data_IF_493794214737
#
_entry.id   IF_493794214737
#
_cell.length_a   1.000
_cell.length_b   1.000
_cell.length_c   1.000
_cell.angle_alpha   90.00
_cell.angle_beta   90.00
_cell.angle_gamma   90.00
#
_symmetry.space_group_name_H-M   'P 1'
#
loop_
_entity.id
_entity.type
_entity.pdbx_description
1 polymer ?
#
# COMPACT_ATOMS: atom_id res chain seq x y z
N UNK A 1 -33.17 15.65 -41.22
CA UNK A 1 -32.86 16.62 -39.84
C UNK A 1 -32.28 15.66 -38.73
N UNK A 2 -31.08 15.60 -39.16
CA UNK A 2 -30.63 14.83 -38.17
C UNK A 2 -30.09 14.97 -36.86
N UNK A 3 -30.89 15.09 -35.59
CA UNK A 3 -30.90 15.43 -34.24
C UNK A 3 -29.37 14.98 -33.88
N UNK A 4 -28.23 15.43 -34.26
CA UNK A 4 -26.98 15.61 -33.67
C UNK A 4 -27.44 16.08 -32.27
N UNK A 5 -26.90 14.24 -31.59
CA UNK A 5 -27.35 14.55 -29.72
C UNK A 5 -25.97 15.34 -29.40
N UNK A 6 -26.07 16.53 -28.71
CA UNK A 6 -24.72 17.19 -28.02
C UNK A 6 -24.44 15.92 -27.06
N UNK A 7 -23.57 15.16 -27.60
CA UNK A 7 -22.38 13.93 -26.33
C UNK A 7 -21.67 15.31 -25.37
N UNK A 8 -22.16 15.13 -24.16
CA UNK A 8 -21.26 16.49 -23.23
C UNK A 8 -19.75 16.08 -23.75
N UNK A 9 -19.06 16.92 -23.79
CA UNK A 9 -17.66 16.74 -23.23
C UNK A 9 -17.18 16.75 -22.16
N UNK A 10 -17.34 15.25 -21.35
CA UNK A 10 -16.88 15.08 -19.99
C UNK A 10 -15.66 15.46 -20.06
N UNK A 11 -14.90 15.75 -19.01
CA UNK A 11 -13.72 16.11 -18.88
C UNK A 11 -12.36 14.75 -18.48
N UNK A 12 -11.27 14.33 -18.82
CA UNK A 12 -11.07 13.00 -18.33
C UNK A 12 -10.77 12.74 -16.53
N UNK A 13 -11.03 13.96 -16.30
CA UNK A 13 -10.96 13.92 -14.66
C UNK A 13 -11.95 13.55 -14.37
N UNK A 14 -13.68 14.00 -15.15
CA UNK A 14 -14.96 13.79 -14.23
C UNK A 14 -14.96 12.03 -14.73
N UNK A 15 -14.90 11.42 -16.12
CA UNK A 15 -14.81 10.09 -16.18
C UNK A 15 -14.31 9.32 -15.61
N UNK A 16 -12.87 9.87 -14.88
CA UNK A 16 -12.08 8.75 -13.94
C UNK A 16 -12.96 8.75 -12.52
N UNK A 17 -13.25 9.86 -12.32
CA UNK A 17 -14.29 10.37 -10.94
C UNK A 17 -15.87 9.43 -10.90
N UNK A 18 -16.18 9.66 -12.32
CA UNK A 18 -17.60 8.91 -12.44
C UNK A 18 -17.58 7.11 -12.11
N UNK A 19 -16.12 6.41 -13.45
CA UNK A 19 -16.05 5.34 -12.87
C UNK A 19 -15.53 4.80 -11.69
N UNK A 20 -14.85 5.82 -10.71
CA UNK A 20 -14.60 5.33 -9.26
C UNK A 20 -16.21 5.49 -8.57
N UNK A 21 -16.72 6.00 -8.48
CA UNK A 21 -18.24 6.12 -8.04
C UNK A 21 -18.94 5.09 -8.22
N UNK A 22 -19.16 4.81 -9.44
CA UNK A 22 -20.15 3.64 -9.85
C UNK A 22 -18.93 2.15 -10.19
N UNK A 23 -17.83 2.05 -9.92
CA UNK A 23 -17.60 1.07 -9.90
C UNK A 23 -16.70 0.99 -9.12
N UNK A 24 -15.57 1.40 -8.39
CA UNK A 24 -14.49 0.86 -7.28
C UNK A 24 -14.49 1.67 -5.95
N UNK A 25 -15.44 2.23 -5.57
CA UNK A 25 -15.67 3.00 -4.16
C UNK A 25 -15.81 1.92 -3.48
N UNK A 26 -17.17 0.90 -3.76
CA UNK A 26 -17.91 0.21 -3.02
C UNK A 26 -16.39 -1.17 -3.26
N UNK A 27 -15.72 -1.22 -3.72
CA UNK A 27 -14.71 -2.24 -3.90
C UNK A 27 -13.73 -1.64 -2.69
N UNK A 28 -14.05 -0.43 -1.85
CA UNK A 28 -12.94 0.22 -1.14
C UNK A 28 -12.03 0.87 -1.85
N UNK A 29 -11.52 1.47 -2.56
CA UNK A 29 -10.83 1.81 -3.87
C UNK A 29 -11.34 3.43 -3.23
N UNK A 30 -9.83 4.20 -2.66
CA UNK A 30 -9.89 5.19 -2.29
C UNK A 30 -10.27 6.13 -3.10
N UNK A 31 -11.29 7.59 -2.86
CA UNK A 31 -11.28 8.47 -3.97
C UNK A 31 -10.09 9.36 -4.03
N UNK A 32 -9.06 9.41 -5.54
CA UNK A 32 -8.15 10.28 -5.98
C UNK A 32 -8.56 11.35 -5.81
N UNK A 33 -7.60 12.64 -5.38
CA UNK A 33 -7.47 13.87 -5.10
C UNK A 33 -6.12 14.77 -5.55
N UNK A 34 -6.46 16.10 -5.74
CA UNK A 34 -5.28 16.60 -6.10
C UNK A 34 -4.19 16.70 -6.69
N UNK A 35 -2.93 16.47 -6.82
CA UNK A 35 -2.18 15.64 -7.81
C UNK A 35 -2.05 13.56 -7.79
N UNK A 36 -2.81 13.59 -6.84
CA UNK A 36 -2.93 12.05 -7.01
C UNK A 36 -3.81 11.75 -8.34
N UNK A 37 -4.93 12.54 -8.83
CA UNK A 37 -6.02 12.35 -9.43
C UNK A 37 -5.23 12.59 -10.64
N UNK A 38 -5.08 13.95 -11.13
CA UNK A 38 -3.80 14.44 -11.90
C UNK A 38 -3.03 13.11 -12.54
N UNK A 39 -2.10 12.60 -11.40
CA UNK A 39 -1.67 11.38 -11.84
C UNK A 39 -2.27 9.76 -12.29
N UNK A 40 -3.81 10.09 -12.06
CA UNK A 40 -3.94 8.71 -12.51
C UNK A 40 -4.98 9.17 -13.81
N UNK A 41 -5.33 10.55 -14.17
CA UNK A 41 -5.97 10.73 -15.18
C UNK A 41 -4.85 10.82 -16.42
N UNK A 42 -3.57 10.84 -15.73
CA UNK A 42 -2.62 10.68 -17.03
C UNK A 42 -2.17 9.00 -17.44
N UNK A 43 -2.26 7.81 -16.06
CA UNK A 43 -2.28 6.91 -16.48
C UNK A 43 -4.02 6.07 -17.53
N UNK A 44 -4.76 7.17 -17.26
CA UNK A 44 -5.89 6.42 -17.60
C UNK A 44 -5.77 6.99 -18.97
N UNK A 45 -5.71 7.50 -19.61
CA UNK A 45 -5.21 7.97 -21.29
C UNK A 45 -4.29 7.38 -22.02
N UNK A 46 -3.43 6.99 -21.21
CA UNK A 46 -2.32 5.59 -21.50
C UNK A 46 -2.24 4.35 -20.91
N UNK A 47 -3.68 3.83 -20.51
CA UNK A 47 -4.20 2.54 -19.99
C UNK A 47 -3.79 1.64 -20.91
N UNK A 48 -2.86 0.76 -20.51
CA UNK A 48 -1.86 -0.61 -21.07
C UNK A 48 -0.84 -0.33 -21.40
N UNK A 49 -0.63 1.28 -21.05
CA UNK A 49 0.89 1.57 -21.85
C UNK A 49 1.81 2.07 -20.05
N UNK A 50 3.11 1.47 -20.11
CA UNK A 50 4.09 1.78 -19.05
C UNK A 50 4.59 3.31 -19.30
N UNK A 51 4.16 3.91 -17.93
CA UNK A 51 4.30 5.53 -18.64
C UNK A 51 5.57 5.81 -17.36
N UNK A 52 6.52 6.25 -17.90
CA UNK A 52 7.88 6.76 -16.92
C UNK A 52 7.55 7.80 -15.98
N UNK A 53 7.84 7.84 -14.92
CA UNK A 53 7.48 9.27 -13.56
C UNK A 53 7.57 10.35 -14.23
N UNK A 54 8.63 10.70 -15.17
CA UNK A 54 9.01 12.15 -15.17
C UNK A 54 7.96 12.85 -16.10
N UNK A 55 7.46 11.72 -17.00
CA UNK A 55 5.94 12.21 -18.05
C UNK A 55 4.86 12.04 -17.21
N UNK A 56 4.37 11.70 -16.35
CA UNK A 56 3.49 11.59 -15.19
C UNK A 56 3.60 12.85 -14.12
N UNK A 57 4.77 13.04 -14.05
CA UNK A 57 5.20 14.64 -13.34
C UNK A 57 4.84 15.96 -13.92
N UNK A 58 5.55 15.57 -15.19
CA UNK A 58 5.26 16.81 -15.71
C UNK A 58 3.55 16.79 -16.53
N UNK A 59 2.96 16.20 -16.49
CA UNK A 59 1.83 16.31 -16.88
C UNK A 59 0.68 16.81 -15.59
N UNK A 60 1.15 16.45 -14.21
CA UNK A 60 0.50 17.06 -13.32
C UNK A 60 0.80 18.40 -12.82
N UNK A 61 2.55 18.67 -13.52
CA UNK A 61 3.06 20.41 -13.20
C UNK A 61 2.00 21.07 -14.25
N UNK A 62 1.82 20.66 -15.65
CA UNK A 62 1.06 21.75 -16.55
C UNK A 62 -0.36 21.53 -15.92
N UNK A 63 -1.16 20.58 -14.95
CA UNK A 63 -2.37 20.75 -14.10
C UNK A 63 -2.23 21.68 -13.51
N UNK A 64 -1.37 22.48 -13.03
CA UNK A 64 -1.05 23.26 -12.15
C UNK A 64 -0.81 23.42 -10.94
N UNK A 65 -0.19 22.49 -11.10
CA UNK A 65 0.42 21.65 -9.41
C UNK A 65 1.49 21.82 -9.44
N UNK A 66 3.00 22.14 -8.49
CA UNK A 66 3.89 22.99 -7.82
C UNK A 66 4.56 21.24 -7.15
N UNK A 67 5.18 20.66 -7.61
CA UNK A 67 5.91 19.23 -7.81
C UNK A 67 7.32 19.87 -6.13
N UNK A 68 7.33 20.05 -5.11
CA UNK A 68 8.44 20.08 -4.55
C UNK A 68 9.27 18.70 -3.96
N UNK A 69 10.44 18.53 -5.41
CA UNK A 69 11.31 17.75 -4.79
C UNK A 69 10.60 16.34 -5.16
N UNK A 70 11.60 15.02 -5.10
CA UNK A 70 10.96 14.06 -5.80
C UNK A 70 10.01 13.26 -5.11
N UNK A 71 10.02 13.36 -3.45
CA UNK A 71 9.07 12.98 -3.22
C UNK A 71 7.85 13.47 -2.70
N UNK A 72 7.26 14.87 -3.80
CA UNK A 72 6.34 14.93 -3.88
C UNK A 72 5.09 14.51 -4.63
N UNK A 73 5.25 13.13 -4.88
CA UNK A 73 4.57 12.72 -5.80
C UNK A 73 4.63 11.25 -6.04
N UNK A 74 4.38 10.51 -5.30
CA UNK A 74 4.38 8.93 -5.09
C UNK A 74 3.42 8.23 -5.74
N UNK A 75 4.03 7.84 -7.26
CA UNK A 75 2.39 7.30 -8.02
C UNK A 75 2.49 5.91 -7.68
N UNK A 76 2.75 5.44 -6.63
CA UNK A 76 2.91 3.88 -6.10
C UNK A 76 1.56 3.98 -5.03
N UNK A 77 1.33 5.53 -4.09
CA UNK A 77 0.36 4.95 -3.20
C UNK A 77 -1.11 4.73 -4.58
N UNK A 78 -1.45 5.61 -5.57
CA UNK A 78 -2.23 5.09 -5.91
C UNK A 78 -2.39 3.82 -6.39
N UNK A 79 -1.63 2.70 -6.26
CA UNK A 79 -2.04 0.78 -6.20
C UNK A 79 -2.17 0.76 -5.02
N UNK A 80 -1.38 1.18 -3.74
CA UNK A 80 -0.96 0.39 -2.24
C UNK A 80 -2.25 0.89 -1.39
N UNK A 81 -2.10 2.45 -1.45
CA UNK A 81 -2.71 3.48 -0.46
C UNK A 81 -4.17 3.49 -1.31
N UNK A 82 -3.94 3.58 -1.95
CA UNK A 82 -5.73 3.91 -3.48
C UNK A 82 -6.33 3.11 -3.42
N UNK A 83 -5.83 2.10 -3.72
CA UNK A 83 -6.35 0.38 -4.58
C UNK A 83 -6.41 0.25 -6.18
N UNK A 84 -5.76 1.51 -6.99
CA UNK A 84 -6.16 1.56 -8.42
C UNK A 84 -4.81 0.43 -9.05
N UNK A 85 -5.71 -0.64 -10.33
CA UNK A 85 -4.43 -1.70 -10.67
C UNK A 85 -3.82 -0.75 -11.85
N UNK A 86 -2.39 -0.95 -10.57
CA UNK A 86 -1.26 -0.30 -11.03
C UNK A 86 0.04 -0.79 -10.99
N UNK A 87 1.02 -1.30 -11.95
CA UNK A 87 1.67 -2.18 -11.87
C UNK A 87 3.07 -0.88 -11.54
N UNK A 88 3.96 -1.17 -11.21
CA UNK A 88 5.35 -0.45 -10.71
C UNK A 88 6.62 -0.67 -11.56
N UNK A 89 6.94 -0.17 -11.71
CA UNK A 89 8.87 -0.81 -11.94
C UNK A 89 9.61 -2.09 -11.38
N UNK A 90 9.65 -3.01 -12.09
CA UNK A 90 10.30 -4.17 -11.58
C UNK A 90 9.27 -5.39 -11.54
N UNK A 91 7.60 -4.35 -11.69
CA UNK A 91 6.73 -5.73 -11.57
C UNK A 91 6.63 -6.26 -12.83
N UNK A 92 6.08 -7.66 -12.92
CA UNK A 92 5.43 -8.18 -14.65
C UNK A 92 4.15 -8.41 -14.59
N UNK A 93 3.45 -7.85 -15.64
CA UNK A 93 2.33 -7.96 -16.19
C UNK A 93 2.24 -8.90 -17.52
N UNK A 94 1.40 -10.22 -17.67
CA UNK A 94 1.34 -10.71 -18.80
C UNK A 94 2.48 -10.90 -19.61
N UNK A 95 3.46 -11.28 -18.56
CA UNK A 95 4.89 -11.43 -18.97
C UNK A 95 6.05 -10.50 -19.57
N UNK A 96 4.94 -9.43 -19.30
CA UNK A 96 6.22 -8.02 -19.51
C UNK A 96 6.44 -7.46 -18.15
N UNK A 97 7.78 -7.39 -18.49
CA UNK A 97 8.66 -6.55 -16.94
C UNK A 97 8.30 -4.90 -17.56
N UNK A 98 7.32 -4.25 -16.45
CA UNK A 98 7.67 -2.98 -16.36
C UNK A 98 9.01 -2.53 -15.79
N UNK A 99 9.46 -1.22 -17.05
CA UNK A 99 11.02 -0.86 -16.34
C UNK A 99 10.81 -0.05 -14.99
N UNK A 100 12.24 0.29 -14.88
CA UNK A 100 12.49 0.71 -13.38
C UNK A 100 11.86 2.77 -13.70
N UNK A 101 11.20 3.17 -13.04
CA UNK A 101 10.52 4.30 -12.29
C UNK A 101 9.67 4.38 -13.74
N UNK A 102 8.87 3.60 -13.83
CA UNK A 102 7.69 3.42 -14.48
C UNK A 102 6.37 2.87 -14.20
N UNK A 103 5.15 3.10 -14.52
CA UNK A 103 3.59 2.94 -14.12
C UNK A 103 3.14 2.32 -15.27
N UNK A 104 1.89 1.76 -15.05
CA UNK A 104 1.19 0.82 -15.91
C UNK A 104 0.02 0.62 -15.26
N UNK A 105 -1.17 1.42 -15.63
CA UNK A 105 -2.37 1.43 -15.26
C UNK A 105 -3.44 0.50 -16.07
N UNK A 106 -3.42 -0.60 -15.85
CA UNK A 106 -4.05 -2.15 -16.41
C UNK A 106 -5.49 -1.75 -16.50
N UNK A 107 -5.94 -1.30 -15.78
CA UNK A 107 -7.64 -1.54 -16.28
C UNK A 107 -8.12 -0.48 -14.73
N UNK A 108 -8.50 0.13 -15.17
CA UNK A 108 -9.56 1.28 -14.15
C UNK A 108 -11.18 0.58 -13.65
N UNK A 109 -11.23 -0.80 -14.11
CA UNK A 109 -12.60 -1.22 -13.32
C UNK A 109 -12.62 -2.31 -12.30
N UNK A 110 -11.38 -2.20 -12.07
CA UNK A 110 -10.79 -3.55 -11.37
C UNK A 110 -10.10 -2.71 -9.49
N UNK A 111 -10.00 -2.99 -8.46
CA UNK A 111 -8.81 -2.66 -8.00
C UNK A 111 -7.98 -3.35 -7.78
N UNK A 112 -7.03 -3.29 -7.34
CA UNK A 112 -5.24 -4.07 -7.53
C UNK A 112 -5.63 -5.30 -6.68
N UNK A 113 -5.27 -6.38 -7.03
CA UNK A 113 -5.38 -7.38 -6.59
C UNK A 113 -4.86 -7.91 -4.95
N UNK A 114 -3.74 -7.07 -4.69
CA UNK A 114 -2.69 -6.98 -3.46
C UNK A 114 -3.90 -5.54 -2.17
N UNK A 115 -4.53 -4.85 -3.07
CA UNK A 115 -5.68 -3.89 -2.47
C UNK A 115 -6.49 -4.93 -1.33
N UNK A 116 -7.36 -5.52 -2.09
CA UNK A 116 -8.16 -6.29 -1.74
C UNK A 116 -7.57 -7.13 -0.86
N UNK A 117 -6.75 -7.89 -1.11
CA UNK A 117 -5.71 -8.60 -0.02
C UNK A 117 -5.62 -7.36 1.50
N UNK A 118 -4.87 -6.66 0.72
CA UNK A 118 -4.40 -5.66 2.38
C UNK A 118 -6.10 -5.10 3.18
N UNK A 119 -7.00 -4.50 2.18
CA UNK A 119 -8.32 -4.78 3.13
C UNK A 119 -8.63 -5.86 3.94
N UNK A 120 -8.65 -7.06 3.68
CA UNK A 120 -8.55 -8.29 4.47
C UNK A 120 -7.60 -8.28 5.34
N UNK A 121 -6.67 -7.32 5.53
CA UNK A 121 -6.13 -7.75 6.23
C UNK A 121 -5.98 -6.76 7.35
N UNK A 122 -7.42 -5.51 7.36
CA UNK A 122 -7.10 -4.65 8.79
C UNK A 122 -8.94 -5.03 9.28
N UNK A 123 -8.91 -6.07 9.79
CA UNK A 123 -10.00 -6.29 10.48
C UNK A 123 -9.63 -6.27 12.53
N UNK A 124 -8.96 -5.64 12.80
CA UNK A 124 -8.54 -5.00 13.79
C UNK A 124 -8.84 -4.28 14.55
N UNK A 125 -10.08 -3.75 15.48
CA UNK A 125 -10.42 -2.71 15.90
C UNK A 125 -9.50 -2.04 16.81
N UNK A 126 -9.97 -0.44 17.60
CA UNK A 126 -8.82 0.02 18.62
C UNK A 126 -9.10 -0.91 19.72
N UNK A 127 -10.28 -1.33 19.64
CA UNK A 127 -10.66 -2.28 21.47
C UNK A 127 -9.91 -3.40 21.55
N UNK A 128 -9.81 -4.12 20.04
CA UNK A 128 -9.36 -5.51 20.50
C UNK A 128 -7.30 -5.11 20.10
N UNK A 129 -6.82 -3.67 19.79
CA UNK A 129 -5.42 -3.51 19.96
C UNK A 129 -5.30 -3.69 21.11
N UNK A 130 -5.81 -2.59 21.84
CA UNK A 130 -5.80 -2.41 23.41
C UNK A 130 -5.55 -3.60 24.10
N UNK A 131 -6.65 -4.75 24.57
CA UNK A 131 -6.86 -5.90 24.57
C UNK A 131 -5.68 -6.45 24.75
N UNK A 132 -5.41 -6.70 23.39
CA UNK A 132 -3.79 -7.46 23.06
C UNK A 132 -2.34 -6.47 23.67
N UNK A 133 -2.10 -5.22 23.57
CA UNK A 133 -1.49 -4.79 24.18
C UNK A 133 -1.39 -4.95 25.67
N UNK A 134 -2.36 -5.10 26.40
CA UNK A 134 -2.73 -5.43 27.57
C UNK A 134 -2.27 -6.51 27.88
N UNK A 135 -2.61 -8.08 26.84
CA UNK A 135 -2.20 -9.38 27.25
C UNK A 135 -0.73 -9.43 26.98
N UNK A 136 0.20 -8.74 26.47
CA UNK A 136 1.64 -8.58 26.34
C UNK A 136 2.58 -7.09 27.74
N UNK A 137 1.54 -6.97 28.22
CA UNK A 137 1.81 -6.23 29.23
C UNK A 137 2.44 -4.58 28.89
N UNK A 138 1.91 -4.64 27.90
CA UNK A 138 2.39 -3.15 27.23
C UNK A 138 3.83 -3.70 26.84
N UNK A 139 4.33 -4.59 26.32
CA UNK A 139 5.88 -5.25 25.50
C UNK A 139 5.65 -5.49 24.40
N UNK A 140 7.16 -5.19 23.80
CA UNK A 140 7.09 -6.37 22.40
C UNK A 140 7.16 -7.56 22.49
N UNK A 141 5.93 -8.17 21.76
CA UNK A 141 6.25 -9.86 21.85
C UNK A 141 8.20 -10.01 22.06
N UNK A 142 8.50 -9.96 20.40
CA UNK A 142 9.64 -10.00 20.14
C UNK A 142 10.63 -10.28 20.79
N UNK A 143 11.61 -8.67 21.16
CA UNK A 143 12.57 -7.94 22.31
C UNK A 143 12.25 -8.08 23.50
N UNK A 144 10.76 -7.49 23.99
CA UNK A 144 10.47 -7.04 25.30
C UNK A 144 10.39 -5.82 25.64
N UNK A 145 10.50 -4.89 24.84
CA UNK A 145 10.45 -3.19 25.12
C UNK A 145 9.44 -3.08 25.45
N UNK A 146 9.26 -2.24 26.44
CA UNK A 146 7.81 -1.87 27.08
C UNK A 146 7.78 -0.25 26.15
N UNK A 147 6.24 -0.20 25.69
CA UNK A 147 5.89 1.09 25.60
C UNK A 147 5.91 2.13 26.16
N UNK A 148 6.61 3.27 25.72
CA UNK A 148 6.72 4.51 26.11
C UNK A 148 8.16 4.73 27.26
N UNK A 149 8.42 3.35 27.18
CA UNK A 149 10.27 3.59 27.73
C UNK A 149 11.26 3.55 26.31
N UNK A 150 12.12 4.11 26.63
CA UNK A 150 13.47 3.97 25.91
C UNK A 150 13.97 2.33 24.90
N UNK A 151 13.79 2.94 23.99
CA UNK A 151 14.23 1.32 23.25
C UNK A 151 15.63 1.01 23.24
N UNK A 152 15.70 -0.33 23.75
CA UNK A 152 17.01 -1.07 23.97
C UNK A 152 18.34 -0.72 22.94
N UNK A 153 18.13 -0.68 22.24
CA UNK A 153 19.60 -0.13 21.21
C UNK A 153 19.44 1.35 21.00
N UNK A 154 18.24 2.32 21.61
CA UNK A 154 18.78 3.72 21.48
C UNK A 154 18.06 4.15 22.41
N UNK A 155 19.03 4.93 23.11
CA UNK A 155 18.42 5.24 24.43
C UNK A 155 17.60 7.21 24.28
N UNK A 156 17.50 7.17 22.82
CA UNK A 156 16.99 8.59 22.41
C UNK A 156 15.73 8.11 21.73
N UNK A 157 14.94 6.83 21.45
CA UNK A 157 13.95 6.60 20.64
C UNK A 157 13.08 5.50 21.71
N UNK A 158 11.98 6.38 22.07
CA UNK A 158 10.62 5.87 22.60
C UNK A 158 9.83 4.98 21.95
N UNK A 159 9.81 3.16 22.96
CA UNK A 159 9.28 2.73 22.34
C UNK A 159 7.75 2.65 21.61
N UNK A 160 7.26 2.59 20.68
CA UNK A 160 5.79 2.22 20.01
C UNK A 160 5.26 1.29 19.67
N UNK A 161 4.62 0.67 19.75
CA UNK A 161 3.70 -0.54 19.81
C UNK A 161 3.14 -0.40 18.47
N UNK A 162 3.51 -0.92 17.62
CA UNK A 162 2.68 -1.45 16.45
C UNK A 162 1.86 -2.77 15.87
N UNK A 163 0.99 -2.86 15.56
CA UNK A 163 0.09 -4.11 15.15
C UNK A 163 1.28 -5.16 14.38
N UNK A 164 2.22 -6.18 14.48
CA UNK A 164 2.36 -7.06 14.06
C UNK A 164 1.80 -8.28 13.78
N UNK A 165 1.42 -9.09 12.08
CA UNK A 165 1.10 -9.99 11.88
C UNK A 165 2.31 -11.32 12.54
N UNK A 166 0.98 -12.22 13.17
CA UNK A 166 2.02 -13.45 13.49
C UNK A 166 2.61 -14.19 12.15
N UNK A 167 1.09 -14.19 11.45
CA UNK A 167 1.87 -14.81 10.03
C UNK A 167 1.00 -14.26 8.68
N UNK A 168 2.22 -13.04 8.14
CA UNK A 168 1.92 -12.20 7.26
C UNK A 168 1.08 -12.26 6.26
N UNK A 169 0.57 -14.08 5.87
CA UNK A 169 0.26 -14.64 4.77
C UNK A 169 -1.59 -14.11 4.93
N UNK A 170 -1.67 -13.81 6.31
CA UNK A 170 -3.37 -13.77 6.52
C UNK A 170 -3.89 -12.86 6.92
N UNK A 171 -5.28 -12.26 7.38
CA UNK A 171 -5.58 -11.04 7.77
C UNK A 171 -4.97 -10.76 9.10
N UNK A 172 -5.07 -9.32 9.17
CA UNK A 172 -4.58 -8.63 10.64
C UNK A 172 -5.81 -8.80 11.47
N UNK A 173 -6.13 -10.34 12.17
CA UNK A 173 -7.40 -10.19 12.90
C UNK A 173 -6.68 -10.60 14.63
N UNK A 174 -7.51 -10.55 15.53
CA UNK A 174 -7.14 -10.02 17.26
C UNK A 174 -6.21 -11.82 17.15
N UNK A 175 -6.41 -12.87 16.06
CA UNK A 175 -5.83 -13.98 16.77
C UNK A 175 -4.41 -14.15 16.05
N UNK A 176 -3.92 -13.37 14.67
CA UNK A 176 -3.21 -13.07 13.63
C UNK A 176 -2.29 -11.81 14.32
N UNK A 177 -2.41 -11.40 15.19
CA UNK A 177 -1.87 -10.04 15.81
C UNK A 177 -0.79 -10.00 16.86
N UNK A 178 0.32 -9.44 17.16
CA UNK A 178 0.84 -9.82 18.09
C UNK A 178 1.74 -7.79 18.33
N UNK A 179 2.02 -7.16 19.59
CA UNK A 179 2.86 -6.02 19.46
C UNK A 179 4.35 -6.21 19.43
N UNK A 180 4.63 -5.28 18.56
CA UNK A 180 5.93 -5.41 18.14
C UNK A 180 6.56 -3.54 18.09
N UNK A 181 7.61 -3.51 18.80
CA UNK A 181 8.40 -2.16 18.61
C UNK A 181 8.92 -2.11 16.96
N UNK A 182 9.03 -0.71 16.42
CA UNK A 182 8.97 0.09 15.20
C UNK A 182 10.48 -1.33 14.68
N UNK A 183 11.20 -1.40 15.16
CA UNK A 183 12.61 -2.00 14.61
C UNK A 183 11.95 -3.55 14.70
N UNK A 184 11.88 -4.29 15.70
CA UNK A 184 11.00 -5.63 15.30
C UNK A 184 10.28 -5.97 13.97
N UNK A 185 9.68 -4.61 14.04
CA UNK A 185 8.30 -4.72 12.42
C UNK A 185 8.99 -4.97 11.53
N UNK A 186 9.86 -3.61 11.33
CA UNK A 186 10.61 -3.53 10.22
C UNK A 186 11.99 -4.59 9.60
N UNK A 187 12.34 -5.30 10.82
CA UNK A 187 13.19 -6.05 10.70
C UNK A 187 13.16 -7.28 9.83
N UNK A 188 11.80 -8.18 10.67
CA UNK A 188 10.71 -8.92 9.82
C UNK A 188 9.74 -8.50 8.46
N UNK A 189 8.85 -7.68 9.42
CA UNK A 189 7.78 -7.52 7.84
C UNK A 189 7.49 -8.86 7.39
N UNK A 190 7.46 -8.84 6.29
CA UNK A 190 6.27 -10.03 5.89
C UNK A 190 7.12 -11.12 5.37
N UNK A 191 8.44 -11.40 6.08
CA UNK A 191 9.80 -12.68 5.95
C UNK A 191 9.66 -13.55 6.97
N UNK A 192 8.91 -13.27 8.02
CA UNK A 192 8.53 -14.23 8.98
C UNK A 192 7.42 -14.62 9.69
N UNK A 193 6.97 -16.12 9.91
CA UNK A 193 6.07 -16.30 10.58
C UNK A 193 6.42 -16.60 12.32
N UNK A 194 5.60 -15.76 13.06
CA UNK A 194 5.90 -15.96 14.63
C UNK A 194 4.75 -16.87 15.49
N UNK A 195 5.06 -17.19 16.36
CA UNK A 195 4.20 -17.66 17.74
C UNK A 195 3.63 -16.75 18.53
N UNK A 196 2.76 -17.13 19.32
CA UNK A 196 1.72 -16.32 20.15
C UNK A 196 3.22 -15.58 20.99
N UNK A 197 3.95 -16.18 21.38
CA UNK A 197 5.65 -15.88 22.27
C UNK A 197 6.51 -14.66 21.09
N UNK A 198 6.12 -14.28 19.98
CA UNK A 198 7.14 -13.18 19.25
C UNK A 198 7.92 -14.57 18.69
N UNK A 199 8.28 -15.59 19.13
CA UNK A 199 9.08 -16.44 18.60
C UNK A 199 9.23 -17.00 17.09
N UNK A 200 9.92 -16.77 16.16
CA UNK A 200 9.78 -16.84 14.81
C UNK A 200 9.86 -17.92 14.52
N UNK A 201 8.79 -18.93 14.15
CA UNK A 201 9.02 -20.46 13.57
C UNK A 201 8.75 -20.76 12.14
N UNK A 202 8.92 -19.68 11.17
CA UNK A 202 8.78 -19.80 10.10
C UNK A 202 9.32 -18.95 9.21
N UNK A 203 10.31 -19.01 8.24
CA UNK A 203 10.60 -17.85 7.10
C UNK A 203 9.97 -17.86 5.94
N UNK A 204 9.47 -16.83 5.26
CA UNK A 204 8.88 -17.28 4.27
C UNK A 204 9.78 -17.42 3.36
N UNK A 205 9.92 -17.59 2.03
CA UNK A 205 11.09 -17.38 0.78
C UNK A 205 11.02 -16.51 0.78
N UNK A 206 10.41 -14.85 0.87
CA UNK A 206 11.11 -14.02 0.66
C UNK A 206 12.01 -13.95 1.97
N UNK A 207 12.24 -14.12 2.80
CA UNK A 207 12.81 -14.00 4.02
C UNK A 207 14.32 -14.61 3.99
N UNK A 208 14.43 -15.46 3.10
CA UNK A 208 15.81 -16.54 3.02
C UNK A 208 16.77 -15.32 2.43
N UNK A 209 17.80 -15.16 2.40
CA UNK A 209 18.64 -14.41 1.97
C UNK A 209 19.34 -16.05 1.09
N UNK A 210 20.13 -15.50 -0.18
CA UNK A 210 20.15 -16.54 -1.28
C UNK A 210 21.78 -17.05 -0.52
N UNK A 211 21.69 -16.63 0.56
CA UNK A 211 23.49 -17.74 1.37
C UNK A 211 22.34 -18.51 2.18
N UNK A 212 20.90 -18.68 2.67
CA UNK A 212 20.85 -19.27 3.29
C UNK A 212 19.80 -20.68 2.76
N UNK A 213 19.85 -20.61 0.95
CA UNK A 213 19.41 -21.57 0.59
C UNK A 213 20.19 -22.62 -0.16
N UNK A 214 20.93 -23.24 0.92
CA UNK A 214 21.77 -24.56 0.48
C UNK A 214 21.85 -25.44 1.73
#
# INVERSE_FOLDING_TARGET
>A
MELEEDIPNISVKDEVLMIWDGKLKDKGVKKPGGAFLEALCCLYINIGKSISIDIIRKYVEESGFILKGSDSLQVRHLAKQYGFNIFKGGEVYNGVKIPRSHYMLVDILSAHPSHITEKRRVELTEESWIKIKNEYRNRCACCGDTEGQSARWNDYEIVLLQRGHMDPRKALTEDNCIPQCKDCNQQYKDKAVFNKRGKVIEFNEKGLSSSQQL
#
